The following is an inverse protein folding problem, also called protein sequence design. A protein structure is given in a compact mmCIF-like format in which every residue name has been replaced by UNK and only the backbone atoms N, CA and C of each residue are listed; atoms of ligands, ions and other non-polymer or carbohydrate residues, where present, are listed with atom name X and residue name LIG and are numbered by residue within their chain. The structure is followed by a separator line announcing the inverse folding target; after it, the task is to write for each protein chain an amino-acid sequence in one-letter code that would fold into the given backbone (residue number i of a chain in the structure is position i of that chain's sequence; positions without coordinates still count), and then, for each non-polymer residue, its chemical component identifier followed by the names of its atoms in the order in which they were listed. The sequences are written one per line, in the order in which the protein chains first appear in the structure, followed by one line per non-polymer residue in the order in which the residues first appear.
data_IF_713755447201
#
_entry.id   IF_713755447201
#
_cell.length_a   1.000
_cell.length_b   1.000
_cell.length_c   1.000
_cell.angle_alpha   90.00
_cell.angle_beta   90.00
_cell.angle_gamma   90.00
#
_symmetry.space_group_name_H-M   'P 1'
#
loop_
_entity.id
_entity.type
_entity.pdbx_description
1 polymer ?
#
# COMPACT_ATOMS: atom_id res chain seq x y z
N UNK A 1 -7.15 22.57 -8.27
CA UNK A 1 -5.97 23.38 -8.41
C UNK A 1 -4.92 23.07 -9.63
N UNK A 2 -4.16 23.70 -10.28
CA UNK A 2 -3.66 23.31 -11.58
C UNK A 2 -2.50 23.48 -11.34
N UNK A 3 -1.37 22.20 -11.48
CA UNK A 3 0.09 22.38 -11.26
C UNK A 3 1.00 22.95 -12.95
N UNK A 4 1.14 24.43 -12.70
CA UNK A 4 1.75 24.95 -13.86
C UNK A 4 3.09 24.24 -14.31
N UNK A 5 3.83 23.21 -13.87
CA UNK A 5 4.98 22.63 -14.73
C UNK A 5 4.31 21.16 -15.11
N UNK A 6 3.36 20.36 -14.97
CA UNK A 6 2.93 19.61 -15.39
C UNK A 6 1.44 19.21 -16.02
N UNK A 7 1.16 20.35 -15.51
CA UNK A 7 -0.60 20.86 -16.12
C UNK A 7 -1.56 19.50 -15.31
N UNK A 8 -1.38 19.15 -14.21
CA UNK A 8 -1.75 18.18 -13.43
C UNK A 8 -2.77 18.81 -12.42
N UNK A 9 -4.28 18.28 -12.89
CA UNK A 9 -5.29 18.77 -11.74
C UNK A 9 -5.20 17.98 -10.76
N UNK A 10 -5.22 18.50 -9.19
CA UNK A 10 -5.31 18.12 -8.13
C UNK A 10 -6.09 19.03 -7.31
N UNK A 11 -6.79 17.71 -6.61
CA UNK A 11 -8.16 18.68 -5.25
C UNK A 11 -7.57 19.06 -4.23
N UNK A 12 -8.22 20.45 -4.25
CA UNK A 12 -7.62 21.61 -3.37
C UNK A 12 -8.30 21.17 -2.02
N UNK A 13 -7.75 21.15 -0.90
CA UNK A 13 -8.26 20.81 0.55
C UNK A 13 -7.91 22.11 1.31
N UNK A 14 -8.81 22.69 2.37
CA UNK A 14 -8.61 23.21 3.38
C UNK A 14 -8.08 22.69 4.58
N UNK A 15 -6.80 22.47 5.40
CA UNK A 15 -6.07 21.94 5.97
C UNK A 15 -6.63 22.33 7.43
N UNK A 16 -7.50 21.80 8.46
CA UNK A 16 -8.31 22.29 9.44
C UNK A 16 -7.30 22.52 10.80
N UNK A 17 -6.00 21.90 10.74
CA UNK A 17 -4.95 22.43 11.54
C UNK A 17 -4.36 23.98 11.36
N UNK A 18 -4.13 23.89 10.11
CA UNK A 18 -3.17 25.27 9.61
C UNK A 18 -3.96 26.04 8.93
N UNK A 19 -5.19 25.75 8.79
CA UNK A 19 -5.82 26.61 7.78
C UNK A 19 -5.32 27.22 6.63
N UNK A 20 -4.42 26.78 5.80
CA UNK A 20 -4.27 26.99 4.50
C UNK A 20 -4.82 25.91 3.24
N UNK A 21 -4.92 26.29 1.97
CA UNK A 21 -5.26 25.48 1.02
C UNK A 21 -3.79 25.25 0.54
N UNK A 22 -4.38 23.62 0.68
CA UNK A 22 -3.14 22.76 0.43
C UNK A 22 -3.74 21.68 -1.23
N UNK A 23 -2.79 20.89 -2.07
CA UNK A 23 -3.22 20.18 -2.88
C UNK A 23 -3.38 18.47 -2.08
N UNK A 24 -4.82 18.17 -2.18
CA UNK A 24 -4.63 16.63 -1.44
C UNK A 24 -3.92 15.37 -2.32
N UNK A 25 -2.25 15.39 -2.05
CA UNK A 25 -1.67 14.89 -2.62
C UNK A 25 -1.82 12.91 -1.93
N UNK A 26 -2.28 13.25 -0.53
CA UNK A 26 -2.40 12.12 0.17
C UNK A 26 -3.37 12.46 1.45
N UNK A 27 -3.20 11.18 2.61
CA UNK A 27 -3.74 11.93 3.64
C UNK A 27 -3.48 12.86 4.75
N UNK A 28 -2.37 13.37 4.76
CA UNK A 28 -1.65 14.13 5.99
C UNK A 28 -1.47 15.68 4.74
N UNK A 29 -1.71 16.61 5.56
CA UNK A 29 -0.75 18.03 5.10
C UNK A 29 0.14 18.08 4.98
N UNK A 30 0.75 18.05 3.80
CA UNK A 30 2.58 18.47 3.62
C UNK A 30 3.41 20.16 4.09
N UNK A 31 2.20 20.79 5.01
CA UNK A 31 2.92 21.81 5.66
C UNK A 31 2.93 21.60 7.15
N UNK A 32 1.62 20.74 7.47
CA UNK A 32 1.83 20.72 9.07
C UNK A 32 2.19 19.65 9.41
N UNK A 33 1.92 18.39 8.89
CA UNK A 33 2.17 16.76 8.44
C UNK A 33 0.76 16.02 9.24
N UNK A 34 -0.59 17.75 9.63
CA UNK A 34 -1.48 17.07 10.08
C UNK A 34 -2.83 16.07 9.35
N UNK A 35 -3.11 15.34 9.70
CA UNK A 35 -4.21 14.58 8.47
C UNK A 35 -5.37 15.41 8.00
N UNK A 36 -5.40 15.22 6.81
CA UNK A 36 -6.49 15.68 5.82
C UNK A 36 -8.07 14.99 6.32
N UNK A 37 -8.58 14.65 6.95
CA UNK A 37 -9.62 13.98 7.32
C UNK A 37 -10.73 14.45 6.21
N UNK A 38 -10.42 13.75 5.07
CA UNK A 38 -12.12 12.95 3.97
C UNK A 38 -11.51 11.93 3.16
N UNK A 39 -11.20 10.74 3.75
CA UNK A 39 -10.87 9.36 3.05
C UNK A 39 -11.66 8.65 3.44
N UNK A 40 -13.00 8.09 3.44
CA UNK A 40 -13.28 6.79 3.82
C UNK A 40 -12.74 5.52 2.42
N UNK A 41 -11.33 5.56 2.60
CA UNK A 41 -10.44 4.60 2.18
C UNK A 41 -10.87 3.52 3.52
N UNK A 42 -12.27 2.59 3.02
CA UNK A 42 -12.16 1.26 3.75
C UNK A 42 -10.81 0.77 3.55
N UNK A 43 -9.98 0.44 4.84
CA UNK A 43 -8.73 -0.79 4.33
C UNK A 43 -9.45 -1.68 3.74
N UNK A 44 -9.62 -2.23 2.09
CA UNK A 44 -9.09 -3.00 1.53
C UNK A 44 -8.33 -3.92 2.09
N UNK A 45 -8.78 -4.67 3.17
CA UNK A 45 -7.66 -5.59 3.83
C UNK A 45 -7.20 -7.09 2.90
N UNK A 46 -6.43 -5.82 2.27
CA UNK A 46 -5.75 -7.01 1.67
C UNK A 46 -4.39 -7.65 2.56
N UNK A 47 -5.02 -8.89 1.96
CA UNK A 47 -4.49 -9.93 2.87
C UNK A 47 -3.15 -10.21 2.65
N UNK A 48 -2.21 -9.64 2.66
CA UNK A 48 -0.77 -9.67 2.86
C UNK A 48 -0.31 -10.46 3.84
N UNK A 49 -0.91 -10.87 4.60
CA UNK A 49 -0.58 -11.99 6.09
C UNK A 49 -0.99 -13.29 5.04
N UNK A 50 -1.56 -13.84 4.28
CA UNK A 50 -1.82 -14.83 3.96
C UNK A 50 0.23 -15.41 2.99
N UNK A 51 0.83 -14.56 2.87
CA UNK A 51 1.93 -14.82 2.08
C UNK A 51 2.60 -15.67 2.69
N UNK A 52 2.87 -16.79 2.34
CA UNK A 52 3.73 -18.05 2.90
C UNK A 52 4.84 -18.40 1.86
N UNK A 53 6.55 -18.49 2.30
CA UNK A 53 7.43 -18.20 1.53
C UNK A 53 7.67 -20.01 1.38
N UNK A 54 8.60 -20.28 0.52
CA UNK A 54 9.04 -21.44 0.21
C UNK A 54 9.61 -21.97 0.94
N UNK A 55 8.92 -23.73 1.11
CA UNK A 55 9.95 -24.44 2.24
C UNK A 55 11.32 -24.71 2.39
N UNK A 56 11.88 -24.26 0.30
CA UNK A 56 12.94 -24.67 0.27
C UNK A 56 13.62 -23.15 1.04
N UNK A 57 15.02 -23.23 1.54
CA UNK A 57 15.34 -21.98 2.19
C UNK A 57 16.54 -21.47 1.08
N UNK A 58 16.69 -22.20 0.21
CA UNK A 58 17.41 -21.55 -0.83
C UNK A 58 16.54 -20.70 -2.26
N UNK A 59 15.47 -20.80 -1.49
CA UNK A 59 14.52 -20.34 -3.07
C UNK A 59 13.53 -19.33 -2.64
N UNK A 60 13.68 -18.24 -2.88
CA UNK A 60 13.19 -16.94 -3.04
C UNK A 60 11.24 -16.40 -3.32
N UNK A 61 11.23 -17.73 -3.60
CA UNK A 61 9.42 -17.86 -3.88
C UNK A 61 8.59 -17.88 -2.89
N UNK A 62 7.09 -17.26 -2.94
CA UNK A 62 6.17 -17.70 -2.43
C UNK A 62 5.06 -18.55 -2.80
N UNK A 63 4.52 -19.46 -1.79
CA UNK A 63 3.70 -20.33 -2.35
C UNK A 63 2.27 -19.52 -3.38
N UNK A 64 1.23 -20.06 -3.81
CA UNK A 64 0.58 -19.88 -4.65
C UNK A 64 -0.72 -20.37 -4.33
N UNK A 65 -2.16 -20.28 -4.14
CA UNK A 65 -3.14 -20.52 -3.88
C UNK A 65 -3.26 -21.62 -3.84
N UNK A 66 -2.27 -22.95 -5.07
CA UNK A 66 -2.57 -24.33 -4.99
C UNK A 66 -1.41 -25.09 -4.27
N UNK A 67 -0.77 -24.41 -3.20
CA UNK A 67 0.01 -25.03 -2.47
C UNK A 67 1.56 -24.72 -3.08
N UNK A 68 1.86 -24.31 -4.66
CA UNK A 68 2.95 -24.52 -4.94
C UNK A 68 3.99 -23.39 -4.92
N UNK A 69 5.09 -23.50 -5.36
CA UNK A 69 6.50 -22.34 -5.47
C UNK A 69 5.84 -21.64 -6.30
N UNK A 70 6.01 -20.32 -6.84
CA UNK A 70 5.88 -19.35 -7.75
C UNK A 70 7.03 -19.39 -9.00
N UNK A 71 8.10 -19.71 -8.25
CA UNK A 71 9.36 -19.73 -9.29
C UNK A 71 9.93 -21.16 -9.23
N UNK A 72 10.28 -22.42 -7.96
CA UNK A 72 10.24 -23.55 -8.48
C UNK A 72 9.92 -24.52 -8.56
N UNK A 73 8.44 -24.02 -8.52
CA UNK A 73 6.94 -25.03 -8.95
C UNK A 73 7.23 -26.45 -7.74
N UNK A 74 7.34 -26.15 -6.89
CA UNK A 74 7.45 -27.19 -5.55
C UNK A 74 6.71 -27.29 -5.08
N UNK A 75 5.95 -28.43 -4.31
CA UNK A 75 5.05 -28.35 -3.18
C UNK A 75 5.48 -27.41 -2.11
N UNK A 76 4.41 -26.78 -1.41
CA UNK A 76 4.90 -26.29 0.33
C UNK A 76 4.27 -28.04 0.86
N UNK A 77 5.88 -28.16 2.31
CA UNK A 77 5.63 -28.47 3.24
C UNK A 77 6.02 -28.08 4.23
N UNK A 78 4.98 -28.26 5.05
CA UNK A 78 4.85 -26.97 6.71
C UNK A 78 6.18 -28.02 7.21
N UNK A 79 6.84 -27.45 7.73
CA UNK A 79 8.40 -27.55 8.76
C UNK A 79 7.08 -28.44 10.00
N UNK A 80 7.98 -29.67 9.70
CA UNK A 80 7.18 -30.69 11.11
C UNK A 80 8.03 -30.87 12.36
N UNK A 81 8.32 -29.66 13.07
CA UNK A 81 9.00 -29.52 14.26
C UNK A 81 8.21 -30.37 15.39
#
# INVERSE_FOLDING_TARGET
MLCEKCAGETEGVTCTHCGKEVARLGPYCYLCGNELTDHTDQPEESDFSSRILCSDESCIGVIDEKGFCKECGKPYIPDSH
#
